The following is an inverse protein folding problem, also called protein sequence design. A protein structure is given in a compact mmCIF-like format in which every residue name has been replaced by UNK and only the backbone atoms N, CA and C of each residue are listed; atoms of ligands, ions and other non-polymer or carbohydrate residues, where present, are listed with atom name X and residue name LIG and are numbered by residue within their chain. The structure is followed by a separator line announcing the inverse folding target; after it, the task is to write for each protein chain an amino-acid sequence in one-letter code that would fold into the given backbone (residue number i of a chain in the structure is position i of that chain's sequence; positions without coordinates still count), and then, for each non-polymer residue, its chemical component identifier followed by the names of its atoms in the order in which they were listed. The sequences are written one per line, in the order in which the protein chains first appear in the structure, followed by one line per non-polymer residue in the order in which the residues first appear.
data_IF_734040727487
#
_entry.id   IF_734040727487
#
_cell.length_a   1.000
_cell.length_b   1.000
_cell.length_c   1.000
_cell.angle_alpha   90.00
_cell.angle_beta   90.00
_cell.angle_gamma   90.00
#
_symmetry.space_group_name_H-M   'P 1'
#
loop_
_entity.id
_entity.type
_entity.pdbx_description
1 polymer ?
#
# COMPACT_ATOMS: atom_id res chain seq x y z
N UNK A 1 4.69 -42.50 -10.23
CA UNK A 1 4.18 -40.87 -9.18
C UNK A 1 3.04 -40.99 -8.99
N UNK A 2 2.32 -41.13 -7.47
CA UNK A 2 0.90 -41.29 -7.55
C UNK A 2 0.63 -39.63 -8.12
N UNK A 3 -1.00 -39.77 -7.79
CA UNK A 3 -1.85 -38.55 -8.51
C UNK A 3 -1.77 -36.82 -7.75
N UNK A 4 -1.27 -37.32 -6.27
CA UNK A 4 -1.25 -36.60 -4.85
C UNK A 4 0.08 -36.03 -5.42
N UNK A 5 1.25 -36.56 -5.60
CA UNK A 5 2.33 -36.45 -5.95
C UNK A 5 2.53 -35.22 -6.98
N UNK A 6 1.53 -35.77 -8.28
CA UNK A 6 1.82 -35.03 -9.41
C UNK A 6 0.87 -33.37 -9.07
N UNK A 7 -0.35 -33.78 -8.30
CA UNK A 7 -1.03 -32.25 -8.19
C UNK A 7 -0.47 -31.52 -7.24
N UNK A 8 0.71 -31.87 -6.69
CA UNK A 8 1.33 -30.98 -5.39
C UNK A 8 2.42 -30.43 -6.30
N UNK A 9 3.50 -31.21 -6.99
CA UNK A 9 4.08 -30.04 -8.12
C UNK A 9 3.62 -29.21 -9.22
N UNK A 10 2.53 -29.46 -9.72
CA UNK A 10 1.29 -29.31 -10.47
C UNK A 10 1.01 -27.55 -9.39
N UNK A 11 0.41 -27.75 -8.51
CA UNK A 11 0.50 -26.71 -7.42
C UNK A 11 1.44 -25.58 -6.93
N UNK A 12 2.81 -26.51 -6.61
CA UNK A 12 3.61 -25.39 -6.43
C UNK A 12 3.94 -24.96 -7.06
N UNK A 13 4.34 -25.52 -8.91
CA UNK A 13 5.32 -25.11 -10.09
C UNK A 13 3.85 -23.90 -10.50
N UNK A 14 2.74 -23.79 -10.29
CA UNK A 14 1.86 -22.69 -11.25
C UNK A 14 1.77 -21.83 -9.57
N UNK A 15 2.20 -21.95 -8.43
CA UNK A 15 2.05 -20.64 -7.25
C UNK A 15 3.75 -20.16 -7.99
N UNK A 16 4.70 -20.85 -7.68
CA UNK A 16 5.94 -19.67 -8.06
C UNK A 16 5.91 -19.21 -9.39
N UNK A 17 5.14 -19.82 -10.73
CA UNK A 17 5.20 -19.20 -11.73
C UNK A 17 4.55 -17.75 -12.04
N UNK A 18 3.12 -18.11 -10.88
CA UNK A 18 2.45 -16.86 -10.65
C UNK A 18 2.99 -16.11 -10.07
N UNK A 19 4.05 -16.48 -9.26
CA UNK A 19 4.78 -15.11 -8.28
C UNK A 19 5.56 -14.26 -9.26
N UNK A 20 6.36 -14.55 -10.33
CA UNK A 20 7.09 -14.24 -11.23
C UNK A 20 7.14 -12.48 -11.17
N UNK A 21 5.57 -12.33 -12.08
CA UNK A 21 4.76 -10.75 -12.15
C UNK A 21 4.98 -10.27 -10.51
N UNK A 22 5.33 -10.47 -9.50
CA UNK A 22 5.27 -9.78 -8.14
C UNK A 22 6.77 -9.71 -7.99
N UNK A 23 7.50 -10.80 -8.20
CA UNK A 23 9.19 -10.47 -8.29
C UNK A 23 9.87 -9.34 -9.35
N UNK A 24 8.90 -9.28 -10.48
CA UNK A 24 9.56 -8.38 -11.43
C UNK A 24 8.89 -6.68 -10.91
N UNK A 25 8.18 -7.00 -10.44
CA UNK A 25 7.35 -5.85 -9.93
C UNK A 25 8.33 -4.98 -8.88
N UNK A 26 8.71 -5.80 -7.89
CA UNK A 26 9.70 -5.76 -6.96
C UNK A 26 11.21 -5.05 -7.47
N UNK A 27 11.73 -5.24 -8.40
CA UNK A 27 12.70 -4.88 -9.16
C UNK A 27 13.02 -3.68 -10.28
N UNK A 28 11.49 -3.71 -10.46
CA UNK A 28 11.21 -2.64 -11.43
C UNK A 28 10.81 -1.00 -11.07
N UNK A 29 11.76 0.08 -11.79
CA UNK A 29 11.44 1.12 -11.38
C UNK A 29 10.49 1.72 -12.56
N UNK A 30 9.55 2.65 -11.94
CA UNK A 30 8.26 3.13 -13.13
C UNK A 30 8.46 4.12 -13.27
N UNK A 31 9.06 4.77 -14.69
CA UNK A 31 9.00 6.46 -15.13
C UNK A 31 7.56 6.61 -14.89
N UNK A 32 7.18 8.07 -14.98
CA UNK A 32 6.15 8.85 -14.96
C UNK A 32 6.24 9.30 -16.75
N UNK A 33 5.15 8.88 -17.60
CA UNK A 33 4.85 9.28 -18.92
C UNK A 33 4.83 11.24 -18.56
N UNK A 34 5.43 11.63 -19.49
CA UNK A 34 5.09 12.90 -19.77
C UNK A 34 3.85 12.95 -20.36
N UNK A 35 2.72 13.70 -19.62
CA UNK A 35 1.46 13.35 -19.76
C UNK A 35 0.57 14.90 -20.37
N UNK A 36 0.46 15.11 -21.41
CA UNK A 36 -0.27 16.55 -21.54
C UNK A 36 0.33 18.04 -21.78
N UNK A 37 -0.88 18.91 -21.46
CA UNK A 37 0.23 20.30 -21.93
C UNK A 37 0.86 20.53 -20.07
N UNK A 38 2.04 21.33 -20.36
CA UNK A 38 2.35 21.36 -19.08
C UNK A 38 1.81 22.87 -18.50
N UNK A 39 2.50 23.47 -17.22
CA UNK A 39 2.40 24.61 -16.26
C UNK A 39 3.35 25.51 -17.90
N UNK A 40 3.97 25.64 -18.29
CA UNK A 40 4.38 26.29 -19.32
C UNK A 40 3.54 26.62 -20.37
N UNK A 41 3.06 26.14 -20.95
CA UNK A 41 1.96 26.03 -22.03
C UNK A 41 0.79 26.39 -21.48
N UNK A 42 0.27 26.84 -20.39
CA UNK A 42 -0.95 27.29 -20.04
C UNK A 42 -1.36 28.98 -20.40
N UNK A 43 -2.17 29.17 -20.84
CA UNK A 43 -2.54 30.97 -20.99
C UNK A 43 -2.92 31.46 -20.22
N UNK A 44 -3.31 30.69 -18.80
CA UNK A 44 -3.64 31.25 -17.59
C UNK A 44 -2.84 32.22 -16.67
N UNK A 45 -1.55 31.89 -16.96
CA UNK A 45 -0.44 32.23 -15.78
C UNK A 45 0.60 33.42 -16.48
N UNK A 46 1.22 34.40 -15.92
CA UNK A 46 2.67 34.98 -15.97
C UNK A 46 3.04 34.22 -15.93
N UNK A 47 4.48 34.52 -16.65
CA UNK A 47 5.39 34.11 -16.43
C UNK A 47 6.53 33.70 -15.36
N UNK A 48 6.11 34.29 -14.32
CA UNK A 48 6.54 33.98 -13.01
C UNK A 48 5.51 32.77 -12.31
N UNK A 49 4.91 33.27 -12.78
CA UNK A 49 3.65 31.95 -11.93
C UNK A 49 3.68 30.65 -12.71
N UNK A 50 4.15 30.31 -13.86
CA UNK A 50 4.00 29.49 -15.04
C UNK A 50 5.50 28.62 -14.00
N UNK A 51 6.71 29.93 -14.04
CA UNK A 51 8.11 29.10 -13.23
C UNK A 51 7.37 28.56 -11.85
N UNK A 52 7.01 29.26 -10.87
CA UNK A 52 6.41 28.66 -9.55
C UNK A 52 5.95 27.56 -9.55
N UNK A 53 4.67 26.99 -10.39
CA UNK A 53 3.75 26.00 -10.78
C UNK A 53 4.92 24.55 -11.07
N UNK A 54 5.53 25.54 -12.37
CA UNK A 54 6.94 24.03 -13.39
C UNK A 54 8.08 23.49 -11.93
N UNK A 55 8.36 24.58 -10.99
CA UNK A 55 9.28 24.23 -9.85
C UNK A 55 8.56 23.34 -8.62
N UNK A 56 7.19 23.52 -8.49
CA UNK A 56 6.43 22.58 -7.51
C UNK A 56 6.10 21.03 -8.50
N UNK A 57 6.08 21.34 -9.67
CA UNK A 57 5.92 20.03 -10.24
C UNK A 57 6.89 18.81 -10.11
N UNK A 58 8.35 19.73 -10.70
CA UNK A 58 9.27 19.03 -10.08
C UNK A 58 10.12 18.85 -9.45
N UNK A 59 9.55 19.27 -8.30
CA UNK A 59 9.43 18.50 -6.50
C UNK A 59 8.69 17.41 -6.69
N UNK A 60 7.40 17.53 -6.51
CA UNK A 60 6.77 16.05 -6.47
C UNK A 60 7.17 15.26 -7.51
N UNK A 61 7.68 15.58 -8.73
CA UNK A 61 7.35 14.42 -9.99
C UNK A 61 8.83 12.93 -9.00
N UNK A 62 9.57 12.99 -8.10
CA UNK A 62 10.57 12.29 -7.60
C UNK A 62 9.26 11.27 -6.80
N UNK A 63 8.51 12.06 -5.99
CA UNK A 63 7.44 11.55 -5.00
C UNK A 63 6.56 10.55 -5.45
N UNK A 64 5.79 11.20 -7.30
CA UNK A 64 4.83 10.40 -7.94
C UNK A 64 5.43 9.36 -8.48
N UNK A 65 6.77 9.27 -8.96
CA UNK A 65 7.38 8.17 -9.66
C UNK A 65 7.43 6.89 -8.42
N UNK A 66 8.24 7.49 -6.68
CA UNK A 66 7.98 6.71 -5.50
C UNK A 66 6.60 6.37 -5.49
N UNK A 67 5.51 6.82 -5.64
CA UNK A 67 4.27 6.34 -5.16
C UNK A 67 3.64 5.36 -6.19
N UNK A 68 4.14 5.49 -7.25
CA UNK A 68 3.17 5.16 -8.62
C UNK A 68 3.83 3.53 -9.10
N UNK A 69 5.34 3.37 -8.57
CA UNK A 69 6.71 2.30 -8.36
C UNK A 69 5.72 1.49 -7.36
N UNK A 70 5.42 2.00 -5.99
CA UNK A 70 5.14 0.92 -5.00
C UNK A 70 3.70 0.47 -4.95
N UNK A 71 2.67 1.66 -5.59
CA UNK A 71 1.40 1.04 -6.18
C UNK A 71 1.15 0.22 -6.98
N UNK A 72 2.08 -0.14 -8.03
CA UNK A 72 1.99 -1.40 -9.20
C UNK A 72 3.01 -2.32 -8.09
N UNK A 73 3.67 -2.17 -7.17
CA UNK A 73 4.14 -3.16 -6.31
C UNK A 73 3.11 -4.15 -5.06
N UNK A 74 2.67 -2.78 -4.65
CA UNK A 74 1.16 -3.68 -3.95
C UNK A 74 0.35 -3.88 -4.75
N UNK A 75 0.08 -3.63 -5.84
CA UNK A 75 -0.69 -3.63 -7.00
C UNK A 75 -0.71 -5.14 -7.37
N UNK A 76 0.55 -5.59 -7.49
CA UNK A 76 0.87 -7.24 -7.82
C UNK A 76 0.73 -7.98 -7.13
N UNK A 77 1.12 -7.32 -5.81
CA UNK A 77 1.01 -8.51 -4.64
C UNK A 77 -0.06 -9.12 -4.13
N UNK A 78 -1.17 -7.80 -4.61
CA UNK A 78 -2.24 -7.95 -3.75
C UNK A 78 -3.21 -8.95 -4.71
N UNK A 79 -3.58 -8.70 -6.06
CA UNK A 79 -3.66 -9.76 -6.69
C UNK A 79 -3.50 -10.94 -7.01
N UNK A 80 -2.07 -11.29 -6.54
CA UNK A 80 -1.51 -12.72 -6.67
C UNK A 80 -1.90 -13.31 -4.79
N UNK A 81 -1.78 -12.70 -3.87
CA UNK A 81 -2.53 -12.80 -2.60
C UNK A 81 -4.19 -13.43 -2.77
N UNK A 82 -4.81 -12.36 -3.26
CA UNK A 82 -6.13 -12.94 -2.58
C UNK A 82 -6.62 -14.00 -4.21
N UNK A 83 -5.88 -13.79 -5.59
CA UNK A 83 -6.29 -15.25 -6.03
C UNK A 83 -5.76 -16.40 -5.44
N UNK A 84 -4.92 -16.93 -4.67
CA UNK A 84 -4.51 -18.19 -3.85
C UNK A 84 -4.84 -18.45 -2.84
N UNK A 85 -5.31 -16.91 -2.19
CA UNK A 85 -6.42 -17.24 -0.94
C UNK A 85 -7.74 -17.32 -1.18
N UNK A 86 -8.21 -17.00 -2.21
CA UNK A 86 -9.09 -17.34 -2.50
C UNK A 86 -9.58 -18.85 -3.11
N UNK A 87 -8.91 -19.07 -3.90
CA UNK A 87 -8.60 -20.55 -4.05
C UNK A 87 -8.90 -22.00 -3.18
N UNK A 88 -7.88 -21.02 -1.88
CA UNK A 88 -7.13 -22.45 -1.13
C UNK A 88 -8.71 -22.07 -0.05
N UNK A 89 -9.76 -21.34 0.02
CA UNK A 89 -10.89 -21.06 1.22
C UNK A 89 -11.84 -21.98 0.61
N UNK A 90 -11.70 -22.16 -0.63
CA UNK A 90 -12.34 -23.12 -1.54
C UNK A 90 -11.73 -24.93 -1.54
N UNK A 91 -10.38 -24.80 -1.82
CA UNK A 91 -9.69 -26.33 -2.33
C UNK A 91 -9.56 -26.85 -0.45
N UNK A 92 -9.23 -26.00 0.21
CA UNK A 92 -8.31 -26.71 1.36
C UNK A 92 -9.60 -28.07 1.96
N UNK A 93 -11.26 -27.00 2.05
CA UNK A 93 -12.65 -27.89 2.82
C UNK A 93 -12.62 -29.28 1.89
N UNK A 94 -12.34 -29.29 0.24
CA UNK A 94 -12.51 -29.66 -1.15
C UNK A 94 -11.53 -31.02 -0.89
N UNK A 95 -10.31 -30.70 -0.41
CA UNK A 95 -9.02 -31.55 -0.65
C UNK A 95 -9.12 -32.42 0.84
N UNK A 96 -9.64 -31.77 1.72
CA UNK A 96 -9.55 -32.04 3.34
C UNK A 96 -11.17 -33.33 3.57
N UNK A 97 -11.80 -33.13 2.70
CA UNK A 97 -12.91 -34.33 2.30
C UNK A 97 -12.18 -35.34 1.38
N UNK A 98 -11.13 -35.19 0.78
CA UNK A 98 -11.12 -36.20 -0.35
C UNK A 98 -9.38 -37.13 -0.18
N UNK A 99 -9.07 -36.79 1.37
CA UNK A 99 -7.56 -37.44 1.91
C UNK A 99 -7.87 -38.58 1.91
N UNK A 100 -6.82 -39.30 1.83
CA UNK A 100 -7.10 -40.98 1.75
C UNK A 100 -5.50 -41.62 1.79
N UNK A 101 -5.39 -42.82 2.25
CA UNK A 101 -3.97 -43.54 2.51
C UNK A 101 -2.99 -43.06 2.26
N UNK A 102 -2.68 -42.36 0.69
CA UNK A 102 -1.54 -41.39 0.50
C UNK A 102 -0.91 -40.99 1.17
N UNK A 103 0.41 -40.87 1.93
CA UNK A 103 1.14 -39.73 1.93
C UNK A 103 1.24 -38.50 1.78
N UNK A 104 1.32 -38.27 0.46
CA UNK A 104 1.08 -36.96 -0.23
C UNK A 104 -0.17 -36.26 -0.66
N UNK A 105 -1.23 -37.02 -0.25
CA UNK A 105 -2.54 -36.15 0.20
C UNK A 105 -2.86 -35.19 0.84
N UNK A 106 -1.81 -35.86 2.55
CA UNK A 106 -2.02 -34.88 3.52
C UNK A 106 -0.59 -33.75 3.21
N UNK A 107 0.33 -34.06 2.23
CA UNK A 107 1.57 -32.83 2.56
C UNK A 107 0.80 -31.91 1.23
N UNK A 108 0.35 -32.62 0.08
CA UNK A 108 -0.80 -31.62 -0.60
C UNK A 108 -1.48 -30.76 0.35
N UNK A 109 -2.42 -30.94 1.07
CA UNK A 109 -3.44 -30.37 1.93
C UNK A 109 -2.68 -29.45 3.01
N UNK A 110 -1.62 -29.71 3.37
CA UNK A 110 -0.45 -28.84 4.37
C UNK A 110 0.03 -28.01 3.25
N UNK A 111 0.53 -28.08 2.19
CA UNK A 111 1.48 -27.13 1.71
C UNK A 111 0.18 -25.92 1.08
N UNK A 112 -0.66 -26.46 0.73
CA UNK A 112 -2.10 -25.51 0.18
C UNK A 112 -2.66 -24.63 1.27
N UNK A 113 -3.01 -24.96 2.78
CA UNK A 113 -3.30 -24.30 3.98
C UNK A 113 -2.24 -23.63 4.40
N UNK A 114 -0.85 -24.21 4.02
CA UNK A 114 0.28 -23.21 4.71
C UNK A 114 0.82 -21.82 3.69
N UNK A 115 0.80 -22.42 2.55
CA UNK A 115 0.85 -21.13 1.75
C UNK A 115 -0.29 -19.84 1.54
N UNK A 116 -1.68 -20.46 1.57
CA UNK A 116 -2.38 -19.51 1.78
C UNK A 116 -2.93 -18.61 3.32
N UNK A 117 -2.18 -19.14 4.21
CA UNK A 117 -2.01 -18.69 5.36
C UNK A 117 -0.96 -17.62 5.62
N UNK A 118 0.61 -18.13 5.15
CA UNK A 118 1.47 -17.33 5.15
C UNK A 118 0.88 -16.22 4.08
N UNK A 119 0.29 -16.05 3.04
CA UNK A 119 0.24 -15.19 2.68
C UNK A 119 -1.13 -14.19 2.68
N UNK A 120 -1.77 -14.32 3.74
CA UNK A 120 -2.79 -13.63 4.50
C UNK A 120 -1.90 -13.10 5.62
N UNK A 121 -0.92 -13.41 5.97
CA UNK A 121 -0.10 -13.39 7.24
C UNK A 121 1.01 -11.56 6.34
N UNK A 122 1.38 -11.91 5.43
CA UNK A 122 2.15 -10.94 4.71
C UNK A 122 1.49 -9.87 4.43
N UNK A 123 0.26 -10.01 3.30
CA UNK A 123 -0.83 -9.26 3.14
C UNK A 123 -1.43 -8.54 4.06
N UNK A 124 -1.81 -8.62 5.20
CA UNK A 124 -1.82 -7.99 6.64
C UNK A 124 -0.84 -7.62 7.50
N UNK A 125 0.12 -8.26 7.55
CA UNK A 125 1.49 -7.67 8.17
C UNK A 125 2.04 -6.22 7.42
N UNK A 126 1.84 -6.25 6.13
CA UNK A 126 2.81 -5.31 5.23
C UNK A 126 1.34 -4.36 4.76
N UNK A 127 -0.20 -4.64 5.22
CA UNK A 127 -1.19 -3.90 4.76
C UNK A 127 -1.42 -3.42 3.23
N UNK A 128 -1.32 -4.65 2.68
CA UNK A 128 -0.69 -4.61 0.86
C UNK A 128 -1.76 -3.63 0.21
N UNK A 129 -3.27 -4.12 0.38
CA UNK A 129 -4.68 -3.15 0.49
C UNK A 129 -4.71 -2.13 0.85
N UNK A 130 -3.99 -1.27 1.76
CA UNK A 130 -4.37 -0.47 2.24
C UNK A 130 -3.35 1.04 1.25
N UNK A 131 -2.25 -0.02 1.12
CA UNK A 131 -0.97 1.17 0.78
C UNK A 131 -1.31 1.09 -0.58
N UNK A 132 -1.45 0.12 -1.26
CA UNK A 132 -1.82 0.02 -2.83
C UNK A 132 -2.96 1.19 -2.71
N UNK A 133 -4.16 1.49 -2.56
CA UNK A 133 -5.25 2.28 -2.23
C UNK A 133 -4.21 3.44 -2.40
N UNK A 134 -3.80 3.65 -1.12
CA UNK A 134 -3.20 5.19 -0.58
C UNK A 134 -2.24 5.89 -1.28
N UNK A 135 -1.35 4.67 -2.35
CA UNK A 135 -0.48 5.67 -3.66
C UNK A 135 -1.54 5.74 -4.63
N UNK A 136 -2.18 5.06 -4.99
CA UNK A 136 -3.00 4.71 -6.16
C UNK A 136 -4.29 6.59 -6.44
N UNK A 137 -4.48 6.51 -4.83
CA UNK A 137 -5.24 7.58 -5.27
C UNK A 137 -4.92 9.05 -4.47
N UNK A 138 -3.55 8.70 -4.29
CA UNK A 138 -2.79 10.33 -3.69
C UNK A 138 -2.43 10.74 -5.21
N UNK A 139 -1.81 9.93 -6.26
CA UNK A 139 -1.23 9.64 -7.35
C UNK A 139 -2.44 10.65 -8.27
N UNK A 140 -3.15 9.87 -8.12
CA UNK A 140 -4.63 9.89 -8.97
C UNK A 140 -4.92 11.86 -8.93
N UNK A 141 -5.27 11.99 -7.10
CA UNK A 141 -5.57 13.47 -6.64
C UNK A 141 -4.80 14.75 -6.92
N UNK A 142 -3.29 13.84 -6.73
CA UNK A 142 -2.05 14.79 -7.44
C UNK A 142 -2.78 15.65 -8.48
N UNK A 143 -2.64 14.26 -10.03
CA UNK A 143 -2.72 15.12 -11.49
C UNK A 143 -4.32 15.36 -11.58
N UNK A 144 -5.57 15.23 -10.86
CA UNK A 144 -6.31 15.80 -10.58
C UNK A 144 -6.56 17.07 -10.56
N UNK A 145 -5.92 17.50 -9.01
CA UNK A 145 -5.48 19.25 -8.88
C UNK A 145 -4.38 19.93 -9.70
N UNK A 146 -3.32 19.02 -10.21
CA UNK A 146 -2.29 19.78 -11.75
C UNK A 146 -3.76 20.38 -12.65
N UNK A 147 -4.69 19.21 -13.18
CA UNK A 147 -5.40 19.13 -14.61
C UNK A 147 -6.14 20.48 -13.95
N UNK A 148 -7.04 20.54 -12.87
CA UNK A 148 -7.88 21.29 -12.18
C UNK A 148 -7.59 22.77 -12.60
N UNK A 149 -5.65 22.87 -12.15
CA UNK A 149 -5.12 23.94 -12.37
C UNK A 149 -5.13 24.64 -13.21
N UNK A 150 -4.48 23.71 -14.41
CA UNK A 150 -4.22 24.31 -15.68
C UNK A 150 -5.86 24.71 -16.35
N UNK A 151 -6.88 23.93 -16.38
CA UNK A 151 -8.44 24.05 -16.98
C UNK A 151 -9.71 25.13 -16.24
N UNK A 152 -8.90 24.89 -15.16
CA UNK A 152 -10.18 26.56 -13.71
C UNK A 152 -9.77 27.23 -12.90
N UNK A 153 -8.49 27.49 -12.99
CA UNK A 153 -7.42 28.09 -11.89
C UNK A 153 -8.24 28.88 -11.26
N UNK A 154 -9.49 29.55 -11.33
CA UNK A 154 -10.28 30.42 -10.68
C UNK A 154 -11.18 29.68 -9.60
N UNK A 155 -11.15 28.59 -9.86
CA UNK A 155 -11.71 27.43 -8.37
C UNK A 155 -10.57 27.69 -7.40
N UNK A 156 -9.10 27.76 -7.58
CA UNK A 156 -8.80 28.44 -6.47
C UNK A 156 -8.04 29.50 -6.06
N UNK A 157 -8.48 30.56 -6.55
CA UNK A 157 -8.74 31.94 -6.04
C UNK A 157 -9.10 33.20 -7.23
N UNK A 158 -8.98 34.35 -6.34
CA UNK A 158 -9.72 35.25 -7.59
C UNK A 158 -8.76 35.87 -8.29
N UNK A 159 -7.25 35.72 -7.79
CA UNK A 159 -5.95 36.15 -8.21
C UNK A 159 -5.12 35.41 -8.24
N UNK A 160 -4.10 35.26 -8.93
CA UNK A 160 -3.01 34.08 -9.83
C UNK A 160 -2.36 34.07 -8.46
N UNK A 161 -1.76 35.23 -7.45
CA UNK A 161 -1.24 34.82 -6.28
C UNK A 161 -1.87 33.63 -5.44
N UNK A 162 -3.29 34.02 -5.02
CA UNK A 162 -3.87 33.38 -4.49
C UNK A 162 -4.29 31.64 -4.47
N UNK A 163 -4.56 31.53 -6.28
CA UNK A 163 -4.37 30.32 -6.91
C UNK A 163 -3.65 29.54 -6.66
N UNK A 164 -2.35 30.30 -7.08
CA UNK A 164 -1.13 29.15 -6.56
C UNK A 164 -0.37 28.62 -5.32
N UNK A 165 -0.94 29.45 -4.81
CA UNK A 165 -0.67 29.45 -3.14
C UNK A 165 -1.55 27.92 -2.58
N UNK A 166 -3.27 28.35 -2.86
CA UNK A 166 -3.56 27.53 -2.57
C UNK A 166 -4.15 26.08 -3.33
N UNK A 167 -3.41 26.43 -4.68
CA UNK A 167 -3.31 25.24 -5.67
C UNK A 167 -1.74 24.18 -4.33
N UNK A 168 -0.49 25.28 -4.04
CA UNK A 168 0.40 24.49 -3.16
C UNK A 168 -0.30 23.54 -1.66
N UNK A 169 -1.15 24.35 -1.46
CA UNK A 169 -1.67 23.99 -0.29
C UNK A 169 -2.02 23.00 -0.24
N UNK A 170 -2.86 22.75 -1.23
CA UNK A 170 -3.72 20.99 -1.41
C UNK A 170 -2.69 19.83 -2.02
N UNK A 171 -1.54 20.60 -2.78
CA UNK A 171 -0.50 19.56 -3.40
C UNK A 171 0.28 19.32 -1.95
N UNK A 172 0.75 20.17 -0.74
CA UNK A 172 1.00 19.92 0.24
C UNK A 172 0.04 18.57 1.10
N UNK A 173 -1.35 19.16 1.32
CA UNK A 173 -2.01 18.17 2.13
C UNK A 173 -2.29 16.71 1.27
N UNK A 174 -2.42 16.54 -0.17
CA UNK A 174 -2.33 15.24 -1.17
C UNK A 174 -0.47 14.39 -0.37
N UNK A 175 -0.19 15.20 -0.41
CA UNK A 175 1.54 14.24 0.15
C UNK A 175 1.58 14.16 1.78
N UNK A 176 0.83 14.54 2.36
CA UNK A 176 0.69 15.18 3.57
C UNK A 176 0.02 13.69 4.11
N UNK A 177 -1.07 13.20 3.62
CA UNK A 177 -2.05 11.79 3.89
C UNK A 177 -1.31 10.93 3.00
N UNK A 178 -0.62 10.84 2.00
CA UNK A 178 -0.28 9.67 1.56
C UNK A 178 0.83 9.44 2.03
N UNK A 179 1.97 10.30 2.94
CA UNK A 179 3.25 9.78 3.82
C UNK A 179 2.56 9.54 5.67
N UNK A 180 1.14 10.02 5.58
CA UNK A 180 0.83 9.18 6.77
C UNK A 180 0.66 7.30 6.78
N UNK A 181 0.37 7.22 5.08
CA UNK A 181 0.30 6.15 4.71
C UNK A 181 1.19 5.68 4.62
N UNK A 182 2.75 5.87 4.09
CA UNK A 182 4.07 5.32 3.70
C UNK A 182 4.87 5.21 5.68
N UNK A 183 4.33 5.60 6.05
CA UNK A 183 4.86 5.70 8.01
C UNK A 183 4.10 5.26 8.66
N UNK A 184 2.89 4.69 8.58
CA UNK A 184 1.93 4.46 9.15
C UNK A 184 2.20 2.63 9.99
N UNK A 185 3.35 1.91 9.31
CA UNK A 185 4.36 0.38 9.97
C UNK A 185 5.35 0.99 10.47
N UNK A 186 5.63 2.20 10.96
CA UNK A 186 6.49 2.88 12.33
C UNK A 186 5.69 3.34 13.05
N UNK A 187 5.73 2.84 14.68
CA UNK A 187 5.54 3.36 15.71
C UNK A 187 5.42 4.78 15.71
N UNK A 188 4.56 5.89 15.14
CA UNK A 188 4.93 7.27 15.02
C UNK A 188 5.38 8.17 16.84
N UNK A 189 5.99 9.04 16.67
CA UNK A 189 6.93 9.60 17.97
C UNK A 189 5.62 9.54 19.10
N UNK A 190 4.78 10.16 18.67
CA UNK A 190 2.81 10.03 19.27
C UNK A 190 2.77 8.72 20.11
N UNK A 191 2.99 7.48 18.97
CA UNK A 191 2.73 6.06 19.38
C UNK A 191 3.68 6.02 20.30
N UNK A 192 5.07 6.10 20.27
CA UNK A 192 6.16 5.99 21.43
C UNK A 192 5.92 6.74 22.61
N UNK A 193 5.75 7.91 22.13
CA UNK A 193 4.99 8.91 23.52
C UNK A 193 3.69 8.48 24.86
N UNK A 194 2.64 7.80 23.76
CA UNK A 194 1.73 7.13 24.33
C UNK A 194 1.76 6.21 25.30
N UNK A 195 2.77 4.77 24.50
CA UNK A 195 3.11 3.75 25.48
C UNK A 195 4.26 4.01 26.23
N UNK A 196 5.04 5.12 26.31
CA UNK A 196 5.76 5.56 27.46
C UNK A 196 5.00 6.45 28.95
N UNK A 197 4.13 6.81 28.48
CA UNK A 197 2.83 7.86 29.27
C UNK A 197 1.68 6.23 29.92
N UNK A 198 1.43 5.20 29.40
CA UNK A 198 0.77 3.91 29.73
C UNK A 198 1.57 3.16 30.42
N UNK A 199 2.99 3.29 30.41
CA UNK A 199 4.10 2.57 31.21
C UNK A 199 4.30 3.19 32.44
N UNK A 200 4.64 4.12 32.58
CA UNK A 200 4.43 5.36 33.72
C UNK A 200 2.88 5.08 34.46
N UNK A 201 1.76 4.85 34.06
CA UNK A 201 0.91 4.26 34.82
C UNK A 201 0.62 3.54 35.63
N UNK A 202 0.89 1.96 34.54
CA UNK A 202 0.56 0.88 35.19
C UNK A 202 1.55 0.13 36.74
N UNK A 203 2.78 1.20 36.79
CA UNK A 203 3.48 0.38 37.56
C UNK A 203 3.33 1.39 39.19
N UNK A 204 2.36 1.63 39.26
CA UNK A 204 1.79 2.56 40.57
C UNK A 204 0.80 1.89 41.32
N UNK A 205 -0.19 0.46 40.98
CA UNK A 205 -1.14 0.19 41.51
C UNK A 205 -0.95 -1.25 42.11
N UNK A 206 0.18 -1.63 43.19
CA UNK A 206 0.64 -2.75 43.72
C UNK A 206 0.83 -2.97 44.93
N UNK A 207 0.50 -2.82 46.39
CA UNK A 207 0.84 -2.66 47.34
C UNK A 207 -0.12 -1.71 48.15
N UNK A 208 -1.39 -3.00 48.51
CA UNK A 208 -2.09 -2.59 50.01
C UNK A 208 -2.55 -4.15 50.22
N UNK A 209 -1.36 -5.00 51.14
CA UNK A 209 -1.66 -5.90 51.77
C UNK A 209 -2.84 -6.34 53.23
N UNK A 210 -3.41 -6.40 52.73
CA UNK A 210 -4.55 -6.29 54.46
C UNK A 210 -3.76 -8.10 54.86
N UNK A 211 -3.44 -7.63 56.45
CA UNK A 211 -3.08 -8.52 57.38
C UNK A 211 -4.54 -9.27 58.00
N UNK A 212 -4.13 -10.83 57.96
CA UNK A 212 -4.71 -11.91 58.85
C UNK A 212 -4.90 -11.68 60.07
N UNK A 213 -5.85 -11.50 60.82
CA UNK A 213 -5.85 -11.39 62.53
C UNK A 213 -6.26 -12.94 62.52
N UNK A 214 -5.73 -14.07 63.54
CA UNK A 214 -6.53 -15.38 63.98
C UNK A 214 -7.55 -15.42 64.44
#
# INVERSE_FOLDING_TARGET
MSGWAIALVVYSSLALISFIPVLRALTKWLDLKPGGPSFTDSPHFSEEGKNRLAQNFKRMHGTLTFWKTYAERYRTFHIYSLTWISLSTVGVPLLAQAIDSDPWSKWLLTVVAAHSAVLLAVSRAFRVEAHYKAFRNGESEFYDLYRRMLDRPGIFGGSETEQIDKYFEQVETVRRVVRAAETDNFPSMEDVAQESRVGHLGAGSGSTGTPQRT
#
